data_IF_576424162330
#
_entry.id   IF_576424162330
#
_cell.length_a   1.000
_cell.length_b   1.000
_cell.length_c   1.000
_cell.angle_alpha   90.00
_cell.angle_beta   90.00
_cell.angle_gamma   90.00
#
_symmetry.space_group_name_H-M   'P 1'
#
loop_
_entity.id
_entity.type
_entity.pdbx_description
1 polymer ?
#
# COMPACT_ATOMS: atom_id res chain seq x y z
N UNK A 1 10.59 47.52 -1.26
CA UNK A 1 11.26 46.24 -0.58
C UNK A 1 11.23 45.57 -1.27
N UNK A 2 11.79 44.50 -1.75
CA UNK A 2 11.63 43.42 -2.71
C UNK A 2 11.71 42.02 -2.08
N UNK A 3 10.72 41.59 -1.49
CA UNK A 3 10.45 39.76 -0.98
C UNK A 3 11.14 39.24 -1.96
N UNK A 4 12.45 38.83 -1.15
CA UNK A 4 13.37 37.42 -2.09
C UNK A 4 12.68 36.46 -1.44
N UNK A 5 11.72 35.69 -2.23
CA UNK A 5 11.55 34.17 -1.37
C UNK A 5 13.04 33.34 -1.67
N UNK A 6 13.36 33.26 -0.67
CA UNK A 6 14.22 32.12 -0.37
C UNK A 6 13.61 30.47 -0.59
N UNK A 7 13.59 30.11 -2.04
CA UNK A 7 12.72 28.92 -1.92
C UNK A 7 13.94 28.26 -1.72
N UNK A 8 14.15 27.55 -0.36
CA UNK A 8 15.28 26.50 -0.55
C UNK A 8 14.81 25.33 -1.66
N UNK A 9 15.77 25.48 -2.78
CA UNK A 9 15.80 24.72 -3.47
C UNK A 9 16.16 22.73 -2.48
N UNK A 10 15.10 22.31 -3.41
CA UNK A 10 15.11 20.95 -2.43
C UNK A 10 16.74 20.09 -3.59
N UNK A 11 17.27 20.32 -2.37
CA UNK A 11 18.68 19.62 -3.05
C UNK A 11 19.29 18.47 -2.67
N UNK A 12 19.23 17.89 -3.71
CA UNK A 12 19.60 16.24 -3.59
C UNK A 12 20.88 15.79 -2.88
N UNK A 13 20.63 15.35 -1.85
CA UNK A 13 21.78 14.94 -0.83
C UNK A 13 22.20 13.31 -1.02
N UNK A 14 23.38 12.90 -1.55
CA UNK A 14 23.43 11.75 -2.09
C UNK A 14 23.64 10.81 -0.37
N UNK A 15 23.01 9.97 -0.22
CA UNK A 15 22.80 8.89 0.89
C UNK A 15 22.73 8.04 0.71
N UNK A 16 24.11 7.47 1.62
CA UNK A 16 24.89 6.22 1.45
C UNK A 16 23.71 4.87 1.73
N UNK A 17 23.02 5.46 3.00
CA UNK A 17 22.06 4.55 3.75
C UNK A 17 21.11 4.12 2.52
N UNK A 18 20.71 5.60 1.51
CA UNK A 18 19.21 4.74 0.60
C UNK A 18 19.88 3.67 -0.12
N UNK A 19 20.78 4.03 -0.82
CA UNK A 19 21.77 2.42 -1.54
C UNK A 19 21.85 1.38 -0.88
N UNK A 20 22.22 1.45 0.55
CA UNK A 20 22.38 0.41 1.16
C UNK A 20 21.05 -0.50 2.04
N UNK A 21 20.31 0.50 1.55
CA UNK A 21 18.38 0.70 2.09
C UNK A 21 17.99 -0.77 0.28
N UNK A 22 18.03 0.55 -0.73
CA UNK A 22 18.07 -0.87 -2.06
C UNK A 22 18.52 -1.47 -1.76
N UNK A 23 19.95 -2.21 -2.08
CA UNK A 23 20.68 -3.29 -1.41
C UNK A 23 20.67 -4.57 -0.60
N UNK A 24 19.56 -4.43 0.29
CA UNK A 24 18.88 -4.73 1.19
C UNK A 24 17.87 -5.72 0.93
N UNK A 25 17.37 -4.91 -0.54
CA UNK A 25 15.71 -5.19 -0.54
C UNK A 25 16.45 -6.99 -1.09
N UNK A 26 15.22 -8.19 -1.01
CA UNK A 26 15.22 -9.42 -1.61
C UNK A 26 14.54 -9.80 -2.60
N UNK A 27 14.98 -10.38 -4.07
CA UNK A 27 13.50 -10.28 -4.98
C UNK A 27 13.34 -12.17 -4.58
N UNK A 28 14.19 -12.77 -3.65
CA UNK A 28 14.05 -14.42 -3.76
C UNK A 28 12.79 -14.37 -2.26
N UNK A 29 13.01 -13.08 -1.22
CA UNK A 29 11.81 -12.94 -0.53
C UNK A 29 10.56 -12.30 -1.13
N UNK A 30 10.56 -11.78 -1.67
CA UNK A 30 9.99 -11.11 -2.64
C UNK A 30 9.11 -12.51 -2.93
N UNK A 31 9.67 -13.31 -3.67
CA UNK A 31 9.32 -14.19 -4.74
C UNK A 31 8.71 -15.66 -3.47
N UNK A 32 9.52 -15.88 -2.40
CA UNK A 32 8.81 -15.81 -1.60
C UNK A 32 7.20 -16.09 -0.88
N UNK A 33 7.13 -15.18 -0.76
CA UNK A 33 6.31 -14.20 0.23
C UNK A 33 4.98 -14.63 -0.82
N UNK A 34 5.25 -14.24 -2.19
CA UNK A 34 4.23 -14.17 -3.65
C UNK A 34 4.04 -16.03 -3.55
N UNK A 35 4.22 -16.81 -3.53
CA UNK A 35 4.12 -18.18 -3.62
C UNK A 35 3.35 -18.69 -2.34
N UNK A 36 3.60 -18.25 -0.89
CA UNK A 36 2.88 -18.49 0.24
C UNK A 36 1.21 -17.86 0.04
N UNK A 37 1.47 -16.39 -0.74
CA UNK A 37 0.56 -15.82 -0.73
C UNK A 37 -1.18 -16.61 -1.77
N UNK A 38 -0.19 -17.20 -2.65
CA UNK A 38 -0.76 -17.58 -4.24
C UNK A 38 -1.56 -19.30 -3.50
N UNK A 39 -0.76 -20.00 -2.48
CA UNK A 39 -0.96 -21.07 -1.67
C UNK A 39 -1.94 -21.02 -0.81
N UNK A 40 -2.69 -19.96 -0.63
CA UNK A 40 -3.76 -19.83 0.49
C UNK A 40 -5.26 -20.38 -0.75
N UNK A 41 -4.77 -20.79 -2.08
CA UNK A 41 -5.92 -21.08 -3.20
C UNK A 41 -6.55 -19.87 -3.77
N UNK A 42 -7.43 -19.52 -2.40
CA UNK A 42 -8.01 -18.39 -2.74
C UNK A 42 -8.04 -17.54 -1.25
N UNK A 43 -8.06 -15.90 -1.74
CA UNK A 43 -8.18 -14.76 -0.70
C UNK A 43 -8.98 -14.18 -0.93
N UNK A 44 -10.09 -14.39 -1.69
CA UNK A 44 -11.59 -13.62 -1.25
C UNK A 44 -12.01 -13.21 -0.33
N UNK A 45 -12.31 -11.92 -0.23
CA UNK A 45 -13.05 -11.26 0.91
C UNK A 45 -14.15 -12.06 1.55
N UNK A 46 -15.07 -13.19 1.21
CA UNK A 46 -16.10 -13.81 1.70
C UNK A 46 -15.46 -15.08 2.24
N UNK A 47 -14.35 -15.74 1.62
CA UNK A 47 -13.87 -16.97 1.33
C UNK A 47 -13.99 -17.71 2.96
N UNK A 48 -13.87 -18.53 3.51
CA UNK A 48 -13.75 -19.05 5.03
C UNK A 48 -12.67 -18.43 5.22
N UNK A 49 -12.46 -18.41 6.80
CA UNK A 49 -11.50 -17.87 7.93
C UNK A 49 -11.44 -18.35 8.68
N UNK A 50 -11.81 -19.96 9.17
CA UNK A 50 -11.01 -20.94 9.94
C UNK A 50 -10.23 -22.08 9.64
N UNK A 51 -10.02 -22.42 8.40
CA UNK A 51 -8.76 -22.66 7.95
C UNK A 51 -7.32 -22.74 8.18
N UNK A 52 -6.48 -22.98 8.62
CA UNK A 52 -5.06 -22.71 8.69
C UNK A 52 -4.08 -22.65 7.33
N UNK A 53 -5.00 -23.08 6.51
CA UNK A 53 -4.21 -22.95 5.19
C UNK A 53 -4.62 -22.59 3.91
N UNK A 54 -5.90 -21.90 4.34
CA UNK A 54 -6.63 -21.61 2.93
C UNK A 54 -7.46 -20.50 3.06
N UNK A 55 -7.44 -19.42 2.27
CA UNK A 55 -8.64 -18.54 2.51
C UNK A 55 -8.47 -17.38 2.88
N UNK A 56 -8.78 -16.11 3.08
CA UNK A 56 -8.39 -15.31 3.30
C UNK A 56 -7.71 -14.94 4.75
N UNK A 57 -8.63 -16.01 5.73
CA UNK A 57 -8.45 -16.15 6.94
C UNK A 57 -6.96 -16.67 7.57
N UNK A 58 -6.58 -17.24 7.06
CA UNK A 58 -5.34 -18.00 7.11
C UNK A 58 -4.16 -17.27 6.42
N UNK A 59 -4.76 -16.46 5.31
CA UNK A 59 -3.68 -15.42 5.07
C UNK A 59 -3.40 -13.97 6.12
N UNK A 60 -4.33 -13.42 6.75
CA UNK A 60 -4.32 -12.43 7.51
C UNK A 60 -3.75 -13.35 8.49
N UNK A 61 -3.82 -14.27 8.89
CA UNK A 61 -3.09 -14.46 10.00
C UNK A 61 -1.25 -15.24 9.65
N UNK A 62 -1.37 -15.33 8.61
CA UNK A 62 0.17 -15.36 8.27
C UNK A 62 0.89 -14.29 8.28
N UNK A 63 -0.02 -12.74 7.57
CA UNK A 63 0.61 -11.63 7.45
C UNK A 63 0.80 -11.09 8.59
N UNK A 64 -0.38 -11.01 9.66
CA UNK A 64 0.25 -10.79 10.78
C UNK A 64 1.82 -11.09 11.49
N UNK A 65 1.65 -12.81 11.52
CA UNK A 65 2.94 -13.11 12.26
C UNK A 65 4.11 -12.31 11.24
N UNK A 66 4.37 -12.90 9.98
CA UNK A 66 5.09 -12.24 9.12
C UNK A 66 5.74 -10.77 10.03
N UNK A 67 4.84 -9.79 9.76
CA UNK A 67 5.13 -8.66 10.49
C UNK A 67 5.45 -8.63 11.87
N UNK A 68 4.61 -9.65 12.98
CA UNK A 68 5.11 -9.62 14.33
C UNK A 68 6.52 -10.09 14.04
N UNK A 69 6.67 -11.33 13.75
CA UNK A 69 8.44 -11.97 13.38
C UNK A 69 9.26 -9.97 13.06
N UNK A 70 9.01 -9.49 11.93
CA UNK A 70 10.19 -8.38 11.35
C UNK A 70 10.34 -7.73 12.53
N UNK A 71 8.69 -7.12 13.47
CA UNK A 71 9.04 -6.34 14.80
C UNK A 71 9.89 -7.00 15.63
N UNK A 72 10.21 -8.16 15.68
CA UNK A 72 10.65 -8.78 16.99
C UNK A 72 12.08 -8.83 16.40
N UNK A 73 12.59 -9.04 15.25
CA UNK A 73 13.86 -8.80 14.49
C UNK A 73 14.66 -7.19 14.88
N UNK A 74 13.25 -6.49 14.61
CA UNK A 74 14.33 -5.17 15.39
C UNK A 74 13.94 -5.00 16.78
N UNK A 75 13.45 -5.67 17.53
CA UNK A 75 13.07 -5.05 18.86
C UNK A 75 12.40 -4.60 19.25
N UNK A 76 11.22 -4.79 18.50
CA UNK A 76 10.12 -4.60 19.23
C UNK A 76 9.18 -3.61 18.41
N UNK A 77 9.79 -3.11 17.01
CA UNK A 77 9.70 -1.60 16.91
C UNK A 77 8.73 -1.65 15.84
N UNK A 78 7.40 -2.38 15.70
CA UNK A 78 6.13 -2.55 15.10
C UNK A 78 5.10 -2.65 15.79
N UNK A 79 4.32 -1.57 15.86
CA UNK A 79 3.01 -2.12 16.35
C UNK A 79 1.94 -2.38 15.43
N UNK A 80 2.03 -3.98 15.33
CA UNK A 80 1.28 -4.85 14.48
C UNK A 80 0.10 -4.78 15.21
N UNK A 81 -1.44 -4.79 14.56
CA UNK A 81 -2.85 -5.28 14.71
C UNK A 81 -3.59 -5.45 13.60
N UNK A 82 -4.75 -6.10 13.83
CA UNK A 82 -5.71 -5.97 13.17
C UNK A 82 -7.05 -4.90 12.86
N UNK A 83 -6.74 -4.22 11.86
CA UNK A 83 -8.08 -3.55 11.46
C UNK A 83 -9.58 -4.29 10.93
N UNK A 84 -10.77 -4.03 11.74
CA UNK A 84 -11.90 -4.76 10.66
C UNK A 84 -13.05 -3.66 11.19
N UNK A 85 -13.98 -3.63 10.26
CA UNK A 85 -15.07 -3.36 10.40
C UNK A 85 -16.36 -4.55 9.80
N UNK A 86 -17.32 -5.02 10.25
CA UNK A 86 -18.71 -5.70 9.62
C UNK A 86 -19.07 -4.75 8.58
N UNK A 87 -18.95 -5.65 7.46
CA UNK A 87 -19.76 -4.61 6.06
C UNK A 87 -21.35 -5.58 5.65
N UNK A 88 -22.50 -5.41 5.46
CA UNK A 88 -23.15 -6.37 5.17
C UNK A 88 -23.76 -5.59 4.06
N UNK A 89 -25.19 -5.70 3.58
CA UNK A 89 -26.36 -5.07 2.48
C UNK A 89 -25.34 -4.41 0.92
N UNK A 90 -24.52 -4.78 1.21
CA UNK A 90 -23.28 -3.85 -0.04
C UNK A 90 -23.16 -5.27 -1.62
N UNK A 91 -23.60 -4.35 -2.75
CA UNK A 91 -23.73 -5.13 -3.52
C UNK A 91 -22.72 -6.86 -4.19
N UNK A 92 -21.41 -6.57 -3.28
CA UNK A 92 -20.51 -7.83 -3.44
C UNK A 92 -20.45 -8.26 -2.06
N UNK A 93 -21.10 -7.60 -1.18
CA UNK A 93 -21.29 -8.31 0.35
C UNK A 93 -22.41 -7.92 0.84
N UNK A 94 -23.11 -9.16 0.37
CA UNK A 94 -24.67 -9.01 0.78
C UNK A 94 -24.68 -9.50 1.96
N UNK A 95 -24.12 -10.59 2.70
CA UNK A 95 -24.41 -10.84 3.90
C UNK A 95 -23.16 -10.20 4.72
N UNK A 96 -23.39 -10.43 5.91
CA UNK A 96 -22.85 -9.52 7.47
C UNK A 96 -21.02 -10.36 7.27
N UNK A 97 -19.81 -9.33 7.13
CA UNK A 97 -19.07 -10.38 6.60
C UNK A 97 -17.98 -8.80 7.41
N UNK A 98 -17.05 -9.87 8.16
CA UNK A 98 -15.84 -8.89 8.97
C UNK A 98 -14.71 -8.60 7.94
N UNK A 99 -14.84 -7.46 7.37
CA UNK A 99 -13.34 -7.05 6.66
C UNK A 99 -12.53 -6.26 7.16
N UNK A 100 -11.35 -7.37 7.15
CA UNK A 100 -10.21 -7.32 8.23
C UNK A 100 -8.75 -7.34 7.95
N UNK A 101 -8.37 -5.98 7.42
CA UNK A 101 -6.77 -5.59 7.49
C UNK A 101 -6.41 -5.84 8.72
N UNK A 102 -4.64 -5.95 8.27
CA UNK A 102 -3.87 -6.11 8.94
C UNK A 102 -2.31 -5.04 8.66
N UNK A 103 -2.33 -3.90 10.06
CA UNK A 103 -1.82 -2.69 9.58
C UNK A 103 -0.49 -3.22 10.95
N UNK A 104 0.82 -3.13 10.34
CA UNK A 104 2.04 -2.53 10.83
C UNK A 104 1.97 -1.03 10.97
N UNK A 105 2.83 -0.53 12.36
CA UNK A 105 3.13 0.81 11.80
C UNK A 105 4.61 1.18 12.24
N UNK A 106 5.48 1.57 12.13
CA UNK A 106 6.81 2.03 12.27
C UNK A 106 6.19 3.36 12.62
N UNK A 107 6.46 3.73 14.40
CA UNK A 107 6.57 4.78 15.08
C UNK A 107 7.74 5.70 14.11
N UNK A 108 7.97 7.23 14.23
CA UNK A 108 8.59 8.18 13.93
C UNK A 108 9.08 8.73 15.40
N UNK A 109 10.37 9.48 15.34
CA UNK A 109 11.25 9.45 16.39
C UNK A 109 10.99 11.09 16.77
N UNK A 110 11.06 11.98 15.77
CA UNK A 110 10.61 13.06 15.68
C UNK A 110 9.00 13.67 15.56
N UNK A 111 8.51 13.21 14.47
CA UNK A 111 6.82 13.29 14.41
C UNK A 111 6.54 12.46 14.10
N UNK A 112 5.53 11.82 15.35
CA UNK A 112 5.25 10.63 14.94
C UNK A 112 3.74 10.27 14.89
N UNK A 113 3.07 11.44 14.55
CA UNK A 113 1.98 11.72 14.07
C UNK A 113 2.08 12.22 12.26
N UNK A 114 3.22 12.49 11.48
CA UNK A 114 3.32 12.68 10.39
C UNK A 114 3.75 11.21 9.26
N UNK A 115 2.79 10.67 8.77
CA UNK A 115 2.43 9.33 8.47
C UNK A 115 2.75 9.37 6.41
N UNK A 116 3.73 8.32 6.09
CA UNK A 116 3.73 7.64 4.84
C UNK A 116 2.86 6.24 5.08
N UNK A 117 2.35 5.90 4.11
CA UNK A 117 1.45 4.54 3.77
C UNK A 117 2.05 3.78 2.77
N UNK A 118 2.78 2.45 3.03
CA UNK A 118 2.87 2.28 1.86
C UNK A 118 2.08 0.61 1.78
N UNK A 119 0.83 0.23 0.61
CA UNK A 119 -0.01 -0.83 1.19
C UNK A 119 0.03 -1.46 0.03
N UNK A 120 -0.85 -2.65 -0.03
CA UNK A 120 -0.78 -3.55 -0.87
C UNK A 120 -2.02 -4.60 -0.27
N UNK A 121 -3.02 -5.19 -1.26
CA UNK A 121 -4.59 -5.62 -0.58
C UNK A 121 -4.61 -7.66 -0.72
N UNK A 122 -4.91 -7.43 0.33
CA UNK A 122 -4.98 -9.12 0.46
C UNK A 122 -5.41 -10.10 -0.74
N UNK A 123 -7.14 -9.56 -0.89
CA UNK A 123 -7.45 -10.30 -1.58
C UNK A 123 -7.05 -11.00 -2.49
N UNK A 124 -8.03 -11.83 -3.43
CA UNK A 124 -7.69 -11.92 -4.89
C UNK A 124 -9.48 -12.42 -5.48
N UNK A 125 -9.92 -12.33 -6.81
CA UNK A 125 -10.64 -13.16 -7.19
C UNK A 125 -10.57 -13.62 -8.68
N UNK A 126 -11.69 -14.42 -8.79
CA UNK A 126 -11.73 -14.97 -9.94
C UNK A 126 -12.31 -14.00 -10.96
N UNK A 127 -12.89 -14.28 -12.02
CA UNK A 127 -13.80 -12.93 -13.07
C UNK A 127 -15.43 -13.15 -12.66
N UNK A 128 -16.10 -14.05 -11.55
CA UNK A 128 -17.21 -13.39 -11.25
C UNK A 128 -17.02 -13.30 -9.16
N UNK A 129 -17.13 -12.07 -9.22
CA UNK A 129 -17.22 -11.52 -8.03
C UNK A 129 -17.44 -11.82 -7.28
N UNK A 130 -18.48 -12.93 -6.98
CA UNK A 130 -19.00 -13.68 -5.80
C UNK A 130 -18.63 -14.82 -5.52
N UNK A 131 -17.52 -15.18 -6.77
CA UNK A 131 -17.05 -16.71 -6.20
C UNK A 131 -15.97 -16.64 -5.39
N UNK A 132 -16.53 -17.00 -4.54
CA UNK A 132 -15.39 -16.87 -2.96
C UNK A 132 -14.54 -18.22 -2.50
N UNK A 133 -14.94 -19.34 -3.69
CA UNK A 133 -14.78 -20.45 -3.35
C UNK A 133 -13.70 -21.12 -4.45
N UNK A 134 -13.46 -21.03 -5.65
CA UNK A 134 -12.61 -20.97 -6.47
C UNK A 134 -11.54 -20.29 -6.58
N UNK A 135 -10.23 -21.19 -6.73
CA UNK A 135 -8.87 -20.72 -6.41
C UNK A 135 -9.11 -19.55 -7.41
N UNK A 136 -8.58 -18.59 -6.64
CA UNK A 136 -8.00 -17.23 -7.29
C UNK A 136 -6.20 -16.76 -6.85
N UNK A 137 -5.20 -17.47 -7.81
CA UNK A 137 -3.88 -17.58 -6.90
C UNK A 137 -3.60 -16.12 -6.96
N UNK A 138 -3.94 -15.25 -7.70
CA UNK A 138 -3.74 -13.60 -7.73
C UNK A 138 -2.44 -13.01 -6.83
N UNK A 139 -1.32 -13.61 -8.07
CA UNK A 139 -0.02 -13.90 -7.81
C UNK A 139 0.82 -11.93 -7.92
N UNK A 140 -0.14 -11.54 -9.18
CA UNK A 140 0.24 -10.45 -9.49
C UNK A 140 -0.41 -9.54 -8.73
N UNK A 141 -1.95 -9.59 -9.12
CA UNK A 141 -2.72 -9.14 -8.19
C UNK A 141 -3.38 -9.70 -7.01
N UNK A 142 -3.14 -9.51 -5.74
CA UNK A 142 -2.54 -8.55 -5.68
C UNK A 142 -1.37 -9.08 -4.23
N UNK A 143 -0.82 -10.39 -4.19
CA UNK A 143 0.30 -10.79 -3.82
C UNK A 143 1.95 -9.75 -3.81
N UNK A 144 1.84 -9.51 -5.12
CA UNK A 144 3.13 -8.81 -5.87
C UNK A 144 2.92 -7.36 -4.36
N UNK A 145 1.68 -6.75 -4.79
CA UNK A 145 2.00 -5.72 -4.01
C UNK A 145 2.28 -5.34 -2.55
N UNK A 146 1.63 -6.76 -1.82
CA UNK A 146 1.72 -6.97 -0.49
C UNK A 146 2.86 -7.78 -0.33
N UNK A 147 3.48 -8.66 -0.77
CA UNK A 147 5.03 -9.26 -0.43
C UNK A 147 6.01 -7.47 -0.93
N UNK A 148 5.76 -6.97 -1.80
CA UNK A 148 6.61 -5.50 -1.78
C UNK A 148 6.57 -4.68 -0.36
N UNK A 149 5.09 -4.76 -0.07
CA UNK A 149 4.41 -4.32 1.77
C UNK A 149 5.44 -4.86 2.81
N UNK A 150 5.49 -6.09 2.82
CA UNK A 150 6.00 -7.34 3.36
C UNK A 150 7.37 -6.66 3.50
N UNK A 151 8.47 -6.61 2.53
CA UNK A 151 9.47 -6.82 2.37
C UNK A 151 10.25 -5.40 2.72
N UNK A 152 9.38 -4.14 1.93
CA UNK A 152 9.77 -2.87 3.00
C UNK A 152 10.19 -2.67 4.42
N UNK A 153 8.54 -3.46 4.95
CA UNK A 153 8.43 -3.34 6.34
C UNK A 153 9.77 -3.94 6.74
N UNK A 154 10.40 -5.25 6.20
CA UNK A 154 11.61 -6.06 6.70
C UNK A 154 12.93 -5.25 6.36
N UNK A 155 12.77 -4.03 5.61
CA UNK A 155 14.03 -3.48 5.42
C UNK A 155 13.80 -2.16 6.32
N UNK A 156 13.39 -1.38 6.12
CA UNK A 156 13.05 0.04 6.54
C UNK A 156 12.98 -0.35 8.31
N UNK A 157 12.52 -1.23 8.68
CA UNK A 157 12.30 -1.55 10.27
C UNK A 157 13.66 -0.96 11.20
N UNK A 158 14.52 -1.43 10.47
CA UNK A 158 16.25 -1.60 10.43
C UNK A 158 16.81 -0.31 10.67
N UNK A 159 15.70 1.15 10.19
CA UNK A 159 16.20 1.91 9.83
C UNK A 159 15.18 3.01 11.14
N UNK A 160 15.81 4.26 11.48
CA UNK A 160 14.87 5.17 12.28
C UNK A 160 14.40 6.04 11.35
N UNK A 161 13.25 6.68 11.32
CA UNK A 161 12.90 7.97 10.20
C UNK A 161 12.39 9.00 11.18
N UNK A 162 11.93 9.93 11.01
CA UNK A 162 11.59 11.45 11.62
C UNK A 162 10.19 11.34 11.61
N UNK A 163 9.13 10.63 10.49
CA UNK A 163 7.68 10.15 10.82
C UNK A 163 7.56 8.91 10.61
N UNK A 164 6.41 8.51 10.93
CA UNK A 164 5.67 7.07 11.13
C UNK A 164 5.79 6.85 9.31
N UNK A 165 5.83 5.33 9.13
CA UNK A 165 5.83 4.47 8.57
C UNK A 165 4.59 3.11 8.54
N UNK A 166 3.82 3.89 7.37
CA UNK A 166 2.70 2.23 7.72
C UNK A 166 2.27 1.53 6.89
N UNK A 167 2.71 -0.11 7.13
CA UNK A 167 2.80 -1.17 6.38
C UNK A 167 1.15 -1.34 6.23
N UNK A 168 0.92 -1.09 5.24
CA UNK A 168 -0.76 -1.42 5.30
C UNK A 168 -1.43 -3.22 4.76
N UNK A 169 -1.49 -3.97 4.88
CA UNK A 169 -2.25 -5.17 4.08
C UNK A 169 -3.99 -5.19 3.95
N UNK A 170 -4.39 -4.41 3.08
CA UNK A 170 -5.60 -4.07 2.90
C UNK A 170 -6.61 -4.68 2.51
N UNK A 171 -7.80 -5.23 3.25
CA UNK A 171 -8.79 -6.33 2.71
C UNK A 171 -9.88 -5.80 2.13
N UNK A 172 -10.65 -6.42 0.85
CA UNK A 172 -12.09 -6.00 0.51
C UNK A 172 -11.65 -5.27 -0.48
N UNK A 173 -10.27 -4.83 -1.07
CA UNK A 173 -10.61 -3.80 -2.47
C UNK A 173 -11.20 -4.76 -3.60
N UNK A 174 -11.68 -5.87 -4.02
CA UNK A 174 -12.62 -6.57 -5.12
C UNK A 174 -14.06 -6.51 -4.66
N UNK A 175 -14.38 -6.45 -3.38
CA UNK A 175 -15.46 -6.37 -2.88
C UNK A 175 -16.05 -4.37 -2.97
N UNK A 176 -15.32 -3.60 -3.18
CA UNK A 176 -15.44 -2.04 -3.31
C UNK A 176 -14.70 -1.12 -2.11
N UNK A 177 -13.17 -1.76 -1.84
CA UNK A 177 -12.17 -0.77 -1.89
C UNK A 177 -12.48 -0.70 -0.05
N UNK A 178 -13.00 -1.66 0.91
CA UNK A 178 -13.62 -1.47 2.21
C UNK A 178 -12.91 -1.91 3.43
N UNK A 179 -11.12 -2.48 2.92
CA UNK A 179 -10.05 -1.94 3.89
C UNK A 179 -9.52 -0.26 3.52
N UNK A 180 -9.49 0.11 2.69
CA UNK A 180 -8.82 1.10 2.49
C UNK A 180 -9.86 2.20 3.05
N UNK A 181 -10.97 2.21 2.62
CA UNK A 181 -12.43 3.23 3.78
C UNK A 181 -12.06 2.85 4.42
N UNK A 182 -11.78 1.68 5.63
CA UNK A 182 -11.97 1.89 7.04
C UNK A 182 -10.87 2.39 7.41
N UNK A 183 -9.41 1.95 6.65
CA UNK A 183 -8.04 2.43 7.47
C UNK A 183 -8.39 4.35 7.28
N UNK A 184 -8.79 4.59 5.92
CA UNK A 184 -9.32 5.84 6.06
C UNK A 184 -9.92 6.58 7.09
N UNK A 185 -10.87 6.21 7.26
CA UNK A 185 -12.41 6.89 8.44
C UNK A 185 -11.34 6.59 10.09
N UNK A 186 -10.39 5.41 10.01
CA UNK A 186 -9.92 5.91 11.27
C UNK A 186 -8.49 6.46 11.32
N UNK A 187 -7.94 6.46 10.35
CA UNK A 187 -6.94 7.28 10.17
C UNK A 187 -6.99 9.28 10.13
N UNK A 188 -8.31 9.66 9.62
CA UNK A 188 -9.26 10.57 10.00
C UNK A 188 -9.93 11.20 11.19
N UNK A 189 -10.16 10.06 11.66
CA UNK A 189 -10.74 10.09 13.08
C UNK A 189 -9.44 10.32 14.51
N UNK A 190 -8.76 9.71 14.07
CA UNK A 190 -6.86 9.79 14.69
C UNK A 190 -6.50 10.80 14.54
N UNK A 191 -6.56 11.97 13.44
CA UNK A 191 -6.29 12.74 13.22
C UNK A 191 -4.82 12.40 12.22
N UNK A 192 -4.10 11.40 11.92
CA UNK A 192 -3.05 11.64 10.80
C UNK A 192 -3.22 12.22 10.03
N UNK A 193 -1.32 12.70 10.23
CA UNK A 193 -0.82 13.84 8.70
C UNK A 193 -0.33 12.39 8.02
N UNK A 194 -1.31 12.03 6.88
CA UNK A 194 -0.87 11.83 6.42
C UNK A 194 -0.11 12.33 5.03
N UNK A 195 1.22 11.69 4.40
CA UNK A 195 1.81 12.65 3.52
C UNK A 195 1.91 12.93 2.55
N UNK A 196 1.68 11.18 2.18
CA UNK A 196 1.85 10.12 1.00
C UNK A 196 1.04 9.11 0.97
N UNK A 197 0.47 7.99 0.31
CA UNK A 197 0.25 6.91 0.23
C UNK A 197 0.32 6.30 -0.97
N UNK A 198 1.38 5.33 -1.09
CA UNK A 198 1.71 4.30 -2.31
C UNK A 198 1.33 3.22 -2.41
N UNK A 199 0.35 2.89 -2.54
CA UNK A 199 -0.91 1.93 -3.50
C UNK A 199 0.57 1.25 -4.35
N UNK A 200 0.64 -0.15 -4.08
CA UNK A 200 1.29 -1.22 -4.75
C UNK A 200 0.29 -2.21 -5.39
N UNK A 201 -0.15 -2.06 -6.49
CA UNK A 201 -1.44 -2.79 -7.13
C UNK A 201 -0.76 -3.42 -8.94
N UNK A 202 -0.46 -4.62 -8.36
CA UNK A 202 0.49 -5.20 -9.86
C UNK A 202 1.59 -4.89 -9.56
N UNK A 203 2.11 -5.03 -9.21
CA UNK A 203 4.18 -4.83 -9.12
C UNK A 203 4.63 -5.87 -9.82
N UNK A 204 4.17 -7.03 -10.31
CA UNK A 204 5.21 -8.42 -10.41
C UNK A 204 5.18 -8.56 -12.38
N UNK A 205 3.98 -7.80 -12.51
CA UNK A 205 4.56 -8.00 -14.44
C UNK A 205 5.57 -7.14 -15.48
N UNK A 206 6.42 -7.51 -15.59
CA UNK A 206 6.92 -6.71 -16.69
C UNK A 206 6.86 -7.04 -18.56
N UNK A 207 5.94 -7.95 -18.55
CA UNK A 207 5.26 -7.70 -20.17
C UNK A 207 3.78 -6.74 -20.04
N UNK A 208 3.69 -6.23 -21.32
CA UNK A 208 2.35 -5.77 -21.74
C UNK A 208 2.11 -6.69 -22.36
N UNK A 209 0.88 -6.82 -22.10
CA UNK A 209 -0.63 -7.45 -23.53
C UNK A 209 -0.09 -7.36 -24.82
N UNK A 210 0.83 -6.36 -25.35
CA UNK A 210 1.46 -6.45 -26.33
C UNK A 210 2.32 -7.33 -26.91
N UNK A 211 3.09 -7.62 -25.90
CA UNK A 211 4.44 -9.02 -25.69
C UNK A 211 5.81 -7.80 -25.40
N UNK A 212 5.48 -6.53 -25.29
CA UNK A 212 6.51 -5.39 -25.19
C UNK A 212 7.08 -5.93 -23.33
N UNK A 213 8.16 -6.40 -23.44
CA UNK A 213 8.87 -6.29 -21.92
C UNK A 213 9.48 -5.11 -21.54
N UNK A 214 9.45 -4.66 -20.43
CA UNK A 214 10.45 -3.56 -19.99
C UNK A 214 10.52 -4.14 -18.52
N UNK A 215 12.13 -4.58 -18.19
CA UNK A 215 11.98 -4.16 -16.75
C UNK A 215 12.96 -3.70 -16.41
N UNK A 216 13.37 -2.63 -16.67
CA UNK A 216 14.27 -1.32 -16.52
C UNK A 216 13.05 -0.53 -15.68
N UNK A 217 12.03 0.01 -15.92
CA UNK A 217 11.15 0.82 -15.38
C UNK A 217 10.29 0.23 -14.44
N UNK A 218 9.57 1.23 -13.61
CA UNK A 218 8.98 1.32 -13.40
C UNK A 218 7.62 2.43 -13.37
N UNK A 219 6.13 1.98 -13.49
CA UNK A 219 5.07 2.66 -13.68
C UNK A 219 4.98 3.64 -12.35
N UNK A 220 4.38 4.95 -12.21
CA UNK A 220 3.76 5.60 -10.70
C UNK A 220 2.42 6.14 -11.85
N UNK A 221 1.22 5.76 -11.02
CA UNK A 221 0.03 6.26 -11.70
C UNK A 221 0.16 7.41 -10.47
N UNK A 222 -0.53 8.60 -10.89
CA UNK A 222 -0.68 9.81 -9.97
C UNK A 222 -2.81 10.28 -10.27
N UNK A 223 -3.01 10.61 -9.31
CA UNK A 223 -4.32 11.15 -9.25
C UNK A 223 -4.35 12.05 -10.29
N UNK A 224 -5.91 12.03 -11.54
CA UNK A 224 -6.37 12.88 -12.47
C UNK A 224 -6.82 13.87 -11.58
N UNK A 225 -7.72 14.52 -12.63
CA UNK A 225 -8.27 15.36 -11.65
C UNK A 225 -9.53 14.61 -10.77
N UNK A 226 -9.57 15.52 -9.37
CA UNK A 226 -10.31 14.89 -8.30
C UNK A 226 -12.12 14.93 -9.01
N UNK A 227 -11.85 13.37 -8.85
CA UNK A 227 -13.76 13.06 -8.76
C UNK A 227 -14.46 13.49 -8.16
N UNK A 228 -14.12 14.56 -6.58
CA UNK A 228 -14.39 14.74 -5.59
C UNK A 228 -14.44 16.23 -5.17
N UNK A 229 -13.56 17.08 -5.99
CA UNK A 229 -13.45 18.47 -6.03
C UNK A 229 -15.09 19.35 -6.20
N UNK A 230 -14.86 20.32 -5.73
CA UNK A 230 -16.07 20.70 -5.85
C UNK A 230 -16.35 22.11 -7.07
N UNK A 231 -17.56 22.20 -7.47
CA UNK A 231 -17.47 23.61 -8.47
C UNK A 231 -16.64 24.71 -8.14
N UNK A 232 -16.03 25.13 -7.21
CA UNK A 232 -15.31 26.22 -7.18
C UNK A 232 -13.91 25.90 -7.20
N UNK A 233 -13.14 24.73 -6.56
CA UNK A 233 -12.07 24.09 -7.39
C UNK A 233 -12.12 23.83 -8.30
N UNK A 234 -12.69 23.05 -9.10
CA UNK A 234 -13.12 22.61 -10.81
C UNK A 234 -12.87 23.98 -11.38
N UNK A 235 -13.30 24.93 -11.23
CA UNK A 235 -13.33 26.40 -11.84
C UNK A 235 -12.36 27.00 -11.91
N UNK A 236 -11.60 27.07 -10.43
CA UNK A 236 -9.94 27.68 -10.15
C UNK A 236 -9.16 26.78 -11.05
N UNK A 237 -9.04 25.21 -10.71
CA UNK A 237 -8.63 24.73 -11.23
C UNK A 237 -8.09 24.82 -12.61
N UNK A 238 -9.38 24.79 -13.44
CA UNK A 238 -9.41 25.19 -15.21
C UNK A 238 -8.87 26.44 -15.45
N UNK A 239 -8.73 27.60 -14.61
CA UNK A 239 -8.53 28.81 -14.84
C UNK A 239 -7.21 28.92 -14.88
N UNK A 240 -6.62 28.46 -13.64
CA UNK A 240 -4.86 28.26 -13.50
C UNK A 240 -4.16 27.41 -14.17
N UNK A 241 -4.96 26.78 -14.59
CA UNK A 241 -4.09 25.20 -15.66
C UNK A 241 -3.90 24.42 -14.29
N UNK A 242 -4.46 24.17 -13.27
CA UNK A 242 -3.87 23.33 -12.41
C UNK A 242 -3.97 21.73 -12.75
N UNK A 243 -4.17 21.31 -13.64
CA UNK A 243 -4.12 19.85 -13.93
C UNK A 243 -3.51 18.94 -13.91
N UNK A 244 -2.00 19.83 -13.66
CA UNK A 244 -0.81 19.32 -13.29
C UNK A 244 0.15 19.07 -11.96
N UNK A 245 -0.98 19.68 -11.36
CA UNK A 245 0.23 20.39 -10.34
C UNK A 245 -0.60 19.66 -9.06
N UNK A 246 -1.40 18.96 -8.62
CA UNK A 246 -1.75 17.63 -7.67
C UNK A 246 -0.80 17.43 -6.75
N UNK A 247 -1.31 17.50 -5.37
CA UNK A 247 0.12 16.86 -5.04
C UNK A 247 0.30 15.06 -4.90
N UNK A 248 -0.58 14.30 -5.21
CA UNK A 248 0.00 13.49 -5.93
C UNK A 248 0.78 12.98 -6.99
N UNK A 249 0.89 14.10 -8.29
CA UNK A 249 1.66 14.49 -9.40
C UNK A 249 2.90 15.06 -9.09
N UNK A 250 2.98 15.68 -7.69
CA UNK A 250 4.10 16.32 -7.22
C UNK A 250 4.97 14.98 -6.39
N UNK A 251 4.36 14.44 -5.80
CA UNK A 251 4.95 13.49 -4.81
C UNK A 251 5.16 12.23 -6.19
N UNK A 252 4.76 12.05 -7.10
CA UNK A 252 5.13 10.89 -8.45
C UNK A 252 6.61 11.33 -8.93
N UNK A 253 6.47 13.02 -9.32
CA UNK A 253 7.78 13.60 -9.75
C UNK A 253 8.83 13.23 -8.92
N UNK A 254 8.75 13.57 -7.02
CA UNK A 254 9.70 13.52 -6.21
C UNK A 254 10.19 12.31 -6.52
N UNK A 255 9.22 11.22 -6.69
CA UNK A 255 9.90 9.63 -6.68
C UNK A 255 10.96 9.69 -7.95
N UNK A 256 10.45 9.89 -9.24
CA UNK A 256 10.90 9.85 -10.27
C UNK A 256 12.44 10.57 -10.08
N UNK A 257 12.75 11.62 -10.06
CA UNK A 257 13.76 12.47 -9.56
C UNK A 257 14.30 11.59 -8.56
N UNK A 258 13.85 10.97 -7.37
CA UNK A 258 14.97 10.41 -6.39
C UNK A 258 15.45 8.96 -7.12
N UNK A 259 14.56 8.34 -8.03
CA UNK A 259 15.31 6.91 -8.89
C UNK A 259 16.01 7.30 -9.57
N UNK A 260 15.93 8.52 -10.82
CA UNK A 260 17.40 8.92 -11.30
C UNK A 260 18.84 9.03 -10.52
N UNK A 261 18.95 8.88 -9.46
CA UNK A 261 19.99 9.15 -8.75
C UNK A 261 20.68 8.01 -7.90
#
# INVERSE_FOLDING_TARGET
>A
MTFSANANKLGYIDQAKLHDIVKSVSANRIEQDINTLVNFGTRHTLSETESESRGIGAARRWIKKEFEKISAECGGCLEVYFQSQVISGEKRIPDATEVKSVIAIQRGQTDPNRYVVMSGDIDSRVTDVMNFTDDSPGANDNASGLAGTIEAARVLSKYKFNGSIVYAALAGEEQGLFGGKIMAEQAKADGWRIKAVLNNDMIGNIEGINGVINNTTARIFAEGTRQTETDREARIRRFTGGEVDSPSRNLARYIDWMADR
#
